data_IF_732792683375
#
_entry.id   IF_732792683375
#
_cell.length_a   1.000
_cell.length_b   1.000
_cell.length_c   1.000
_cell.angle_alpha   90.00
_cell.angle_beta   90.00
_cell.angle_gamma   90.00
#
_symmetry.space_group_name_H-M   'P 1'
#
loop_
_entity.id
_entity.type
_entity.pdbx_description
1 polymer ?
#
# COMPACT_ATOMS: atom_id res chain seq x y z
N UNK A 1 19.40 17.33 73.49
CA UNK A 1 19.48 17.95 72.80
C UNK A 1 19.59 17.29 71.39
N UNK A 2 18.44 17.71 70.75
CA UNK A 2 18.30 18.62 69.73
C UNK A 2 18.61 17.31 68.34
N UNK A 3 17.48 17.14 67.40
CA UNK A 3 17.41 17.55 65.83
C UNK A 3 18.28 16.75 65.06
N UNK A 4 18.53 16.17 63.82
CA UNK A 4 17.75 16.51 62.77
C UNK A 4 17.45 15.82 61.98
N UNK A 5 16.28 15.75 61.19
CA UNK A 5 15.99 15.20 59.86
C UNK A 5 16.98 15.61 58.65
N UNK A 6 17.53 14.10 57.69
CA UNK A 6 17.31 14.48 56.01
C UNK A 6 18.02 13.23 55.66
N UNK A 7 17.03 13.06 54.41
CA UNK A 7 17.04 11.69 53.38
C UNK A 7 15.71 10.89 53.50
N UNK A 8 14.75 10.57 53.39
CA UNK A 8 13.86 9.77 52.55
C UNK A 8 13.32 9.99 50.86
N UNK A 9 14.34 10.53 50.52
CA UNK A 9 13.96 10.53 49.36
C UNK A 9 14.97 9.33 48.50
N UNK A 10 14.65 8.65 48.19
CA UNK A 10 14.70 7.34 47.54
C UNK A 10 14.20 6.06 47.51
N UNK A 11 12.93 5.74 47.17
CA UNK A 11 12.09 4.34 46.95
C UNK A 11 10.72 4.38 46.73
N UNK A 12 10.14 5.67 45.50
CA UNK A 12 8.84 5.21 44.89
C UNK A 12 8.93 4.83 43.33
N UNK A 13 9.33 3.68 43.28
CA UNK A 13 9.19 2.68 41.53
C UNK A 13 7.71 2.45 41.83
N UNK A 14 6.95 2.65 40.73
CA UNK A 14 5.96 2.45 40.53
C UNK A 14 5.37 1.20 40.15
N UNK A 15 4.75 0.89 40.76
CA UNK A 15 3.57 -0.53 40.25
C UNK A 15 2.69 -0.07 39.07
N UNK A 16 2.88 0.04 38.55
CA UNK A 16 1.97 0.52 37.33
C UNK A 16 1.44 -1.27 37.00
N UNK A 17 0.05 -1.18 37.75
CA UNK A 17 -0.54 -2.59 37.37
C UNK A 17 -1.08 -2.33 35.97
N UNK A 18 -0.77 -3.66 35.15
CA UNK A 18 -1.03 -4.04 33.70
C UNK A 18 -2.85 -4.57 33.69
N UNK A 19 -3.39 -3.59 33.08
CA UNK A 19 -4.57 -3.98 32.60
C UNK A 19 -4.71 -5.07 31.87
N UNK A 20 -4.88 -6.41 32.30
CA UNK A 20 -4.40 -7.53 31.85
C UNK A 20 -5.87 -7.77 30.75
N UNK A 21 -5.75 -8.15 29.59
CA UNK A 21 -6.69 -8.13 28.52
C UNK A 21 -7.64 -9.14 28.52
N UNK A 22 -8.27 -9.62 29.35
CA UNK A 22 -8.82 -10.90 29.68
C UNK A 22 -10.07 -11.15 28.37
N UNK A 23 -9.56 -12.06 27.80
CA UNK A 23 -10.78 -12.07 26.94
C UNK A 23 -12.02 -13.15 27.02
N UNK A 24 -13.17 -12.39 27.26
CA UNK A 24 -14.06 -12.99 27.62
C UNK A 24 -14.66 -14.19 26.66
N UNK A 25 -14.45 -15.57 27.63
CA UNK A 25 -14.76 -16.38 26.80
C UNK A 25 -16.47 -16.60 26.41
N UNK A 26 -17.31 -15.96 27.34
CA UNK A 26 -18.13 -16.52 26.69
C UNK A 26 -19.28 -15.33 25.52
N UNK A 27 -18.75 -14.34 25.44
CA UNK A 27 -18.74 -13.47 24.42
C UNK A 27 -18.14 -14.44 22.92
N UNK A 28 -17.24 -15.58 23.22
CA UNK A 28 -16.84 -16.48 22.13
C UNK A 28 -18.08 -16.74 21.88
N UNK A 29 -18.56 -17.31 22.86
CA UNK A 29 -19.68 -18.66 22.39
C UNK A 29 -20.58 -17.95 22.01
N UNK A 30 -21.37 -16.23 22.28
CA UNK A 30 -22.18 -15.76 21.66
C UNK A 30 -21.95 -15.78 19.80
N UNK A 31 -20.72 -15.53 19.85
CA UNK A 31 -20.13 -15.63 18.07
C UNK A 31 -19.93 -16.56 17.83
N UNK A 32 -20.37 -17.73 18.27
CA UNK A 32 -20.57 -19.22 17.69
C UNK A 32 -21.90 -19.37 17.32
N UNK A 33 -22.74 -19.16 18.11
CA UNK A 33 -24.26 -18.64 17.76
C UNK A 33 -24.51 -17.41 16.36
N UNK A 34 -23.68 -16.79 16.54
CA UNK A 34 -24.44 -15.83 15.14
C UNK A 34 -23.82 -16.08 13.68
N UNK A 35 -22.40 -17.10 14.35
CA UNK A 35 -22.11 -18.18 13.36
C UNK A 35 -22.70 -19.82 13.41
N UNK A 36 -23.82 -19.86 13.71
CA UNK A 36 -24.27 -21.32 12.91
C UNK A 36 -24.85 -20.96 11.98
N UNK A 37 -23.85 -21.48 10.97
CA UNK A 37 -24.06 -21.20 9.58
C UNK A 37 -24.90 -22.85 9.42
N UNK A 38 -26.17 -22.53 9.36
CA UNK A 38 -27.09 -23.91 9.23
C UNK A 38 -26.31 -25.22 7.96
N UNK A 39 -25.92 -26.01 8.71
CA UNK A 39 -25.02 -27.08 8.15
C UNK A 39 -25.52 -27.79 6.85
N UNK A 40 -24.60 -26.81 6.08
CA UNK A 40 -24.56 -27.07 4.78
C UNK A 40 -24.52 -28.25 4.08
N UNK A 41 -25.84 -28.85 3.54
CA UNK A 41 -25.70 -30.47 3.69
C UNK A 41 -25.46 -31.10 2.35
N UNK A 42 -24.96 -30.22 1.20
CA UNK A 42 -24.36 -30.91 0.01
C UNK A 42 -23.24 -30.25 -0.04
N UNK A 43 -22.40 -31.35 -0.88
CA UNK A 43 -21.01 -30.96 -1.24
C UNK A 43 -20.72 -29.85 -1.99
N UNK A 44 -21.91 -29.48 -3.14
CA UNK A 44 -21.97 -28.42 -4.00
C UNK A 44 -22.05 -26.83 -2.97
N UNK A 45 -22.58 -26.83 -2.18
CA UNK A 45 -22.93 -25.98 -0.80
C UNK A 45 -21.83 -25.43 -0.33
N UNK A 46 -21.05 -26.71 0.49
CA UNK A 46 -19.58 -26.71 1.09
C UNK A 46 -18.64 -25.60 0.16
N UNK A 47 -18.84 -25.87 -0.90
CA UNK A 47 -17.56 -25.87 -1.92
C UNK A 47 -17.83 -24.28 -2.20
N UNK A 48 -18.86 -23.73 -2.55
CA UNK A 48 -19.43 -22.29 -2.88
C UNK A 48 -19.25 -21.43 -1.65
N UNK A 49 -19.78 -22.06 -0.40
CA UNK A 49 -19.19 -21.17 0.55
C UNK A 49 -17.58 -21.19 0.88
N UNK A 50 -16.90 -21.80 0.71
CA UNK A 50 -15.26 -21.79 0.53
C UNK A 50 -15.11 -20.88 -0.40
N UNK A 51 -15.74 -20.95 -1.61
CA UNK A 51 -15.18 -20.07 -2.68
C UNK A 51 -15.52 -18.35 -2.10
N UNK A 52 -17.13 -18.39 -1.26
CA UNK A 52 -17.01 -17.08 -1.16
C UNK A 52 -16.38 -16.17 -0.30
N UNK A 53 -15.62 -17.39 0.84
CA UNK A 53 -14.69 -16.99 1.95
C UNK A 53 -13.46 -16.23 1.67
N UNK A 54 -13.09 -16.80 0.40
CA UNK A 54 -11.52 -16.51 -0.46
C UNK A 54 -11.82 -15.35 -0.92
N UNK A 55 -13.08 -15.28 -1.56
CA UNK A 55 -13.33 -13.51 -2.48
C UNK A 55 -13.80 -12.59 -1.29
N UNK A 56 -13.47 -12.81 -0.25
CA UNK A 56 -13.89 -11.49 0.62
C UNK A 56 -12.68 -11.18 0.87
N UNK A 57 -11.54 -11.35 1.30
CA UNK A 57 -10.11 -11.14 1.90
C UNK A 57 -9.79 -10.55 0.52
N UNK A 58 -9.75 -11.76 -0.84
CA UNK A 58 -9.46 -10.84 -2.07
C UNK A 58 -9.68 -9.29 -2.78
N UNK A 59 -11.31 -9.22 -2.65
CA UNK A 59 -12.01 -7.91 -2.63
C UNK A 59 -11.34 -6.56 -1.44
N UNK A 60 -11.24 -6.65 0.03
CA UNK A 60 -10.63 -6.35 1.03
C UNK A 60 -9.36 -5.68 0.51
N UNK A 61 -8.41 -6.86 0.06
CA UNK A 61 -7.53 -6.40 -0.75
C UNK A 61 -6.91 -5.79 -1.69
N UNK A 62 -7.94 -6.07 -2.38
CA UNK A 62 -7.50 -4.77 -3.83
C UNK A 62 -8.04 -3.33 -3.42
N UNK A 63 -9.45 -3.29 -2.50
CA UNK A 63 -9.95 -1.87 -2.52
C UNK A 63 -8.97 -1.43 -1.02
N UNK A 64 -8.38 -2.10 -0.35
CA UNK A 64 -7.20 -0.81 0.00
C UNK A 64 -5.85 -0.85 -0.60
N UNK A 65 -5.34 -1.85 -1.46
CA UNK A 65 -4.68 -1.55 -1.77
C UNK A 65 -4.31 -0.40 -3.71
N UNK A 66 -5.88 -0.62 -3.36
CA UNK A 66 -5.89 0.56 -4.98
C UNK A 66 -6.37 1.71 -4.40
N UNK A 67 -6.60 2.17 -3.20
CA UNK A 67 -6.50 3.75 -2.61
C UNK A 67 -5.59 5.08 -3.18
N UNK A 68 -4.57 4.67 -3.68
CA UNK A 68 -3.29 5.42 -4.19
C UNK A 68 -4.19 5.41 -5.92
N UNK A 69 -4.78 4.69 -6.67
CA UNK A 69 -5.43 5.16 -7.75
C UNK A 69 -6.57 6.13 -8.13
N UNK A 70 -7.01 6.71 -6.47
CA UNK A 70 -8.20 7.40 -6.69
C UNK A 70 -7.50 8.13 -5.71
N UNK A 71 -6.86 8.82 -4.73
CA UNK A 71 -6.16 9.61 -3.95
C UNK A 71 -6.83 9.88 -3.55
N UNK A 72 -8.04 9.59 -2.03
CA UNK A 72 -8.72 10.05 -1.39
C UNK A 72 -7.91 10.89 -0.28
N UNK A 73 -6.93 10.69 0.01
CA UNK A 73 -6.23 11.78 0.83
C UNK A 73 -6.38 12.96 -0.02
N UNK A 74 -6.22 13.32 -1.18
CA UNK A 74 -6.56 14.46 -1.80
C UNK A 74 -7.65 15.64 -1.43
N UNK A 75 -9.13 14.42 -1.13
CA UNK A 75 -10.17 15.52 -0.87
C UNK A 75 -9.94 15.50 0.48
N UNK A 76 -9.26 14.54 1.36
CA UNK A 76 -9.14 15.46 2.56
C UNK A 76 -8.30 16.96 2.67
N UNK A 77 -7.26 16.85 2.25
CA UNK A 77 -6.27 18.35 2.01
C UNK A 77 -7.30 18.98 1.27
N UNK A 78 -8.29 19.20 0.37
CA UNK A 78 -9.05 19.89 -0.22
C UNK A 78 -9.68 20.58 0.70
N UNK A 79 -10.49 19.55 1.52
CA UNK A 79 -11.74 20.02 2.35
C UNK A 79 -10.84 20.53 3.79
N UNK A 80 -9.71 20.34 3.90
CA UNK A 80 -9.27 21.02 4.75
C UNK A 80 -8.74 22.31 4.95
N UNK A 81 -8.26 22.65 3.59
CA UNK A 81 -7.50 23.48 3.09
C UNK A 81 -8.81 24.66 2.80
N UNK A 82 -10.01 24.36 2.21
CA UNK A 82 -11.01 25.33 1.59
C UNK A 82 -11.80 25.72 3.33
N UNK A 83 -11.79 24.90 3.96
CA UNK A 83 -12.73 25.08 5.42
C UNK A 83 -11.49 26.21 6.33
N UNK A 84 -10.20 25.20 6.04
CA UNK A 84 -9.37 26.81 7.26
C UNK A 84 -10.03 27.73 6.68
N UNK A 85 -9.70 28.13 4.70
CA UNK A 85 -9.52 29.59 4.09
C UNK A 85 -11.33 29.86 4.95
N UNK A 86 -12.06 29.78 4.69
CA UNK A 86 -13.37 30.41 5.18
C UNK A 86 -13.31 30.55 6.59
N UNK A 87 -12.92 29.52 7.19
CA UNK A 87 -12.93 29.85 8.86
C UNK A 87 -11.77 31.20 9.09
N UNK A 88 -11.10 31.02 8.12
CA UNK A 88 -9.79 32.37 8.80
C UNK A 88 -10.59 33.97 7.94
N UNK A 89 -11.36 33.88 6.96
CA UNK A 89 -11.87 34.35 6.35
C UNK A 89 -13.51 35.50 7.65
N UNK A 90 -14.04 34.22 8.01
CA UNK A 90 -15.21 34.79 9.21
C UNK A 90 -13.86 35.09 10.56
N UNK A 91 -13.04 34.69 10.84
CA UNK A 91 -12.86 35.08 11.62
C UNK A 91 -11.90 36.79 11.50
N UNK A 92 -11.23 37.07 10.48
CA UNK A 92 -10.92 38.30 10.47
C UNK A 92 -12.36 39.56 10.27
N UNK A 93 -14.02 38.94 9.73
CA UNK A 93 -14.90 39.69 9.61
C UNK A 93 -15.22 40.00 11.17
N UNK A 94 -15.46 38.81 12.10
CA UNK A 94 -15.71 39.19 13.41
C UNK A 94 -14.80 39.70 14.10
N UNK A 95 -13.41 39.42 14.06
CA UNK A 95 -12.74 40.26 14.61
C UNK A 95 -12.42 41.66 14.44
N UNK A 96 -12.70 42.56 13.25
CA UNK A 96 -13.46 43.50 12.77
C UNK A 96 -14.50 44.04 13.21
N UNK A 97 -15.88 43.27 13.40
CA UNK A 97 -16.80 43.80 14.31
C UNK A 97 -16.82 43.82 15.63
N UNK A 98 -16.15 43.14 16.25
CA UNK A 98 -15.96 42.95 18.01
C UNK A 98 -14.16 43.19 17.74
N UNK A 99 -13.36 44.07 17.84
CA UNK A 99 -12.24 44.19 18.23
C UNK A 99 -11.69 43.76 19.57
N UNK A 100 -12.79 44.44 20.61
CA UNK A 100 -12.35 44.07 21.96
C UNK A 100 -12.32 42.95 22.92
N UNK A 101 -12.81 42.36 21.68
CA UNK A 101 -13.92 40.53 22.47
C UNK A 101 -12.69 39.60 22.84
N UNK A 102 -12.87 38.98 23.92
CA UNK A 102 -11.64 37.98 24.21
C UNK A 102 -11.64 36.69 23.36
N UNK A 103 -10.73 36.34 22.72
CA UNK A 103 -10.59 35.49 22.07
C UNK A 103 -10.76 34.46 22.04
N UNK A 104 -11.20 33.68 23.11
CA UNK A 104 -11.71 32.84 23.76
C UNK A 104 -13.62 32.60 22.86
N UNK A 105 -14.31 34.12 23.06
CA UNK A 105 -15.00 34.34 22.75
C UNK A 105 -14.98 34.29 21.37
N UNK A 106 -14.09 35.00 20.84
CA UNK A 106 -13.77 35.09 19.09
C UNK A 106 -14.47 34.18 18.73
N UNK A 107 -13.37 32.46 18.83
CA UNK A 107 -13.32 31.48 18.12
C UNK A 107 -14.92 30.69 18.19
N UNK A 108 -15.69 30.67 19.85
CA UNK A 108 -16.68 30.03 19.05
C UNK A 108 -17.89 30.69 18.38
N UNK A 109 -17.64 31.93 18.49
CA UNK A 109 -18.59 33.22 17.37
C UNK A 109 -18.09 32.46 15.84
N UNK A 110 -16.88 32.62 15.76
CA UNK A 110 -16.13 32.07 14.40
C UNK A 110 -16.83 30.48 13.99
N UNK A 111 -16.81 29.21 14.72
CA UNK A 111 -17.18 28.05 14.62
C UNK A 111 -18.88 28.20 14.60
N UNK A 112 -19.69 28.84 14.95
CA UNK A 112 -21.29 28.99 14.88
C UNK A 112 -21.16 29.26 13.57
N UNK A 113 -20.47 30.34 13.51
CA UNK A 113 -20.86 31.26 12.36
C UNK A 113 -20.15 30.21 11.37
N UNK A 114 -19.15 29.80 11.48
CA UNK A 114 -18.69 28.65 9.89
C UNK A 114 -19.96 27.67 9.64
N UNK A 115 -20.02 27.11 11.09
CA UNK A 115 -20.94 25.89 10.79
C UNK A 115 -22.24 26.65 9.62
N UNK A 116 -22.98 27.53 10.57
CA UNK A 116 -24.32 28.15 9.95
C UNK A 116 -23.62 28.01 8.04
N UNK A 117 -22.28 28.91 8.11
CA UNK A 117 -21.92 29.02 6.34
C UNK A 117 -21.74 28.06 5.81
N UNK A 118 -21.42 26.84 6.05
CA UNK A 118 -21.47 25.42 5.50
C UNK A 118 -23.05 24.84 5.49
N UNK A 119 -23.92 24.72 6.42
CA UNK A 119 -25.34 24.61 5.93
C UNK A 119 -26.18 25.34 5.00
N UNK A 120 -25.74 26.55 4.69
CA UNK A 120 -26.08 27.53 3.93
C UNK A 120 -25.40 27.18 2.71
N UNK A 121 -24.32 27.11 2.30
CA UNK A 121 -23.46 27.30 1.03
C UNK A 121 -22.94 25.42 0.84
N UNK A 122 -23.56 24.13 1.40
CA UNK A 122 -22.89 22.98 1.18
C UNK A 122 -22.69 22.49 -0.58
N UNK A 123 -23.61 22.86 -1.69
CA UNK A 123 -23.23 22.64 -2.94
C UNK A 123 -22.21 23.45 -3.38
N UNK A 124 -22.04 25.12 -2.46
CA UNK A 124 -20.53 25.88 -3.16
C UNK A 124 -19.01 25.14 -2.66
N UNK A 125 -19.57 25.02 -1.22
CA UNK A 125 -18.50 24.04 -0.35
C UNK A 125 -18.13 22.63 -1.26
N UNK A 126 -18.69 22.51 -1.57
CA UNK A 126 -18.70 20.55 -2.22
C UNK A 126 -18.10 21.15 -3.52
N UNK A 127 -18.35 22.14 -4.31
CA UNK A 127 -17.80 22.18 -5.61
C UNK A 127 -16.34 22.82 -5.37
N UNK A 128 -15.54 24.06 -4.66
CA UNK A 128 -14.49 24.28 -3.71
C UNK A 128 -13.78 23.05 -3.80
N UNK A 129 -14.35 22.32 -2.61
CA UNK A 129 -13.38 21.05 -2.42
C UNK A 129 -13.13 20.36 -3.58
N UNK A 130 -14.18 20.38 -4.97
CA UNK A 130 -14.25 18.88 -5.59
C UNK A 130 -12.98 19.35 -6.39
N UNK A 131 -13.20 20.71 -6.78
CA UNK A 131 -12.05 21.72 -7.57
C UNK A 131 -10.45 21.40 -7.19
N UNK A 132 -10.56 21.95 -5.88
CA UNK A 132 -8.72 22.08 -5.05
C UNK A 132 -8.85 20.12 -5.44
N UNK A 133 -9.29 19.66 -5.13
CA UNK A 133 -9.14 18.04 -4.90
C UNK A 133 -8.48 17.31 -6.50
N UNK A 134 -9.27 17.82 -7.39
CA UNK A 134 -8.69 17.56 -8.91
C UNK A 134 -7.72 18.32 -8.87
N UNK A 135 -7.03 19.81 -8.35
CA UNK A 135 -6.12 20.16 -9.18
C UNK A 135 -4.83 19.28 -8.37
N UNK A 136 -5.15 18.82 -7.16
CA UNK A 136 -4.02 17.94 -6.29
C UNK A 136 -4.11 16.63 -6.90
N UNK A 137 -4.63 16.26 -7.45
CA UNK A 137 -4.96 14.91 -7.84
C UNK A 137 -3.90 15.11 -9.40
N UNK A 138 -4.40 16.03 -10.45
CA UNK A 138 -3.46 16.62 -11.54
C UNK A 138 -1.67 16.62 -11.34
N UNK A 139 -1.67 16.99 -10.24
CA UNK A 139 -0.07 16.89 -9.37
C UNK A 139 0.91 15.38 -9.28
N UNK A 140 -0.63 14.19 -9.22
CA UNK A 140 -0.11 13.02 -8.67
C UNK A 140 -0.96 12.04 -9.79
N UNK A 141 -1.21 12.82 -11.02
CA UNK A 141 -1.13 12.12 -12.31
C UNK A 141 -0.11 12.06 -13.08
N UNK A 142 -0.14 11.43 -14.35
CA UNK A 142 -0.01 11.58 -16.11
C UNK A 142 -1.50 12.32 -16.75
N UNK A 143 -1.21 12.66 -17.90
CA UNK A 143 -2.03 13.40 -18.71
C UNK A 143 -3.51 12.22 -18.77
N UNK A 144 -3.21 11.32 -18.89
CA UNK A 144 -4.07 9.82 -18.77
C UNK A 144 -5.05 9.33 -17.58
N UNK A 145 -4.59 10.58 -16.34
CA UNK A 145 -5.18 10.04 -15.10
C UNK A 145 -4.94 9.18 -14.52
N UNK A 146 -3.40 8.72 -14.99
CA UNK A 146 -2.74 7.44 -14.03
C UNK A 146 -2.12 7.99 -12.95
N UNK A 147 -2.46 7.31 -11.94
CA UNK A 147 -1.35 8.10 -10.66
C UNK A 147 -0.29 7.85 -10.84
N UNK A 148 1.06 8.41 -10.51
CA UNK A 148 2.25 8.29 -10.62
C UNK A 148 2.74 7.00 -10.13
N UNK A 149 3.90 6.28 -10.44
CA UNK A 149 4.33 5.05 -9.13
C UNK A 149 4.42 5.53 -8.03
N UNK A 150 4.86 4.72 -6.63
CA UNK A 150 5.39 5.25 -5.45
C UNK A 150 6.51 5.07 -5.00
N UNK A 151 7.42 5.81 -4.45
CA UNK A 151 8.89 5.64 -4.20
C UNK A 151 10.04 5.82 -5.61
N UNK A 152 10.90 5.39 -5.50
CA UNK A 152 11.71 5.43 -6.26
C UNK A 152 12.51 3.92 -7.11
N UNK A 153 12.12 2.99 -6.28
CA UNK A 153 12.27 1.54 -6.72
C UNK A 153 11.51 1.01 -8.39
N UNK A 154 10.37 1.48 -7.67
CA UNK A 154 9.16 1.11 -8.98
C UNK A 154 9.38 1.77 -10.44
N UNK A 155 9.99 2.74 -10.53
CA UNK A 155 10.60 3.26 -11.22
C UNK A 155 11.96 2.60 -12.19
N UNK A 156 12.46 2.21 -11.18
CA UNK A 156 13.86 1.22 -11.66
C UNK A 156 13.16 0.11 -12.42
N UNK A 157 12.26 -0.52 -12.15
CA UNK A 157 11.70 -1.81 -12.73
C UNK A 157 11.32 -1.58 -14.16
N UNK A 158 10.29 -0.01 -13.66
CA UNK A 158 9.43 0.50 -14.80
C UNK A 158 10.14 0.53 -16.12
N UNK A 159 11.57 1.35 -15.95
CA UNK A 159 12.63 1.67 -17.29
C UNK A 159 13.17 -0.20 -17.82
N UNK A 160 13.47 -0.96 -16.64
CA UNK A 160 13.93 -2.40 -17.57
C UNK A 160 12.65 -3.04 -17.85
N UNK A 161 11.64 -3.21 -17.38
CA UNK A 161 10.55 -3.58 -18.44
C UNK A 161 10.08 -3.03 -19.61
N UNK A 162 10.56 -1.42 -19.53
CA UNK A 162 10.28 -0.68 -21.03
C UNK A 162 11.50 -0.93 -21.77
N UNK A 163 12.52 -1.39 -21.21
CA UNK A 163 13.31 -1.46 -22.02
C UNK A 163 13.83 -2.85 -22.70
N UNK A 164 13.24 -3.87 -21.74
CA UNK A 164 12.98 -4.81 -22.23
C UNK A 164 12.06 -5.54 -23.63
N UNK A 165 10.72 -4.33 -23.34
CA UNK A 165 9.68 -5.01 -24.50
C UNK A 165 10.42 -3.60 -25.47
N UNK A 166 10.91 -3.19 -25.27
CA UNK A 166 11.45 -2.19 -26.75
C UNK A 166 12.68 -2.75 -27.55
N UNK A 167 13.72 -3.41 -26.46
CA UNK A 167 14.98 -3.96 -26.91
C UNK A 167 15.98 -5.26 -26.45
N UNK A 168 15.08 -5.63 -25.62
CA UNK A 168 14.97 -6.99 -25.77
C UNK A 168 16.35 -7.49 -24.21
N UNK A 169 16.58 -5.87 -23.83
CA UNK A 169 17.67 -5.99 -23.00
C UNK A 169 17.20 -4.64 -21.88
N UNK A 170 17.61 -4.76 -20.85
CA UNK A 170 17.16 -4.11 -19.52
C UNK A 170 17.93 -2.77 -19.47
N UNK A 171 19.28 -2.76 -19.45
CA UNK A 171 20.20 -1.56 -19.84
C UNK A 171 19.75 -0.40 -21.05
N UNK A 172 20.49 0.47 -21.50
CA UNK A 172 20.39 1.13 -22.41
C UNK A 172 20.84 0.53 -23.98
N UNK A 173 22.28 -0.64 -23.45
CA UNK A 173 23.26 -0.89 -24.54
C UNK A 173 23.70 -2.21 -24.14
N UNK A 174 24.28 -2.86 -25.11
CA UNK A 174 25.72 -4.15 -24.69
C UNK A 174 26.62 -3.68 -24.87
N UNK A 175 27.49 -3.99 -24.29
CA UNK A 175 28.99 -3.90 -24.24
C UNK A 175 29.47 -4.78 -23.92
N UNK A 176 30.63 -5.31 -24.62
CA UNK A 176 31.71 -6.61 -24.20
C UNK A 176 31.51 -7.72 -25.99
N UNK A 177 32.43 -8.52 -25.62
CA UNK A 177 32.00 -9.41 -26.82
C UNK A 177 32.11 -8.73 -28.24
N UNK A 178 31.86 -8.59 -29.20
CA UNK A 178 31.61 -7.95 -30.54
C UNK A 178 31.23 -6.55 -29.80
N UNK A 179 30.61 -6.07 -29.04
CA UNK A 179 30.31 -4.58 -28.89
C UNK A 179 31.50 -3.69 -27.63
N UNK A 180 31.93 -2.35 -28.51
CA UNK A 180 32.48 -1.47 -27.77
C UNK A 180 32.63 -1.85 -26.24
N UNK A 181 33.88 -1.54 -25.51
CA UNK A 181 33.83 -1.33 -24.34
C UNK A 181 34.52 -0.30 -23.85
N UNK A 182 34.19 0.73 -23.44
CA UNK A 182 34.44 1.96 -22.99
C UNK A 182 35.91 1.63 -21.38
N UNK A 183 37.27 2.20 -21.90
CA UNK A 183 37.85 1.64 -21.35
C UNK A 183 38.35 1.96 -19.30
N UNK A 184 36.89 3.61 -19.28
CA UNK A 184 36.49 3.50 -17.78
C UNK A 184 36.13 2.38 -17.41
N UNK A 185 35.20 1.29 -18.29
CA UNK A 185 33.98 0.85 -17.33
C UNK A 185 34.98 -0.65 -17.07
N UNK A 186 36.23 -0.65 -17.74
CA UNK A 186 37.04 -1.81 -17.45
C UNK A 186 37.98 -1.40 -16.42
N UNK A 187 38.27 -0.28 -16.27
CA UNK A 187 39.26 -0.02 -14.80
C UNK A 187 38.19 0.06 -13.65
N UNK A 188 36.68 0.01 -13.80
CA UNK A 188 35.45 0.67 -12.49
C UNK A 188 35.21 -0.86 -12.31
N UNK A 189 34.89 -1.85 -13.25
CA UNK A 189 35.07 -2.78 -12.99
C UNK A 189 35.93 -4.48 -13.69
N UNK A 190 36.87 -4.27 -12.95
CA UNK A 190 37.92 -5.31 -13.21
C UNK A 190 37.75 -6.48 -13.18
N UNK A 191 36.30 -7.14 -12.76
CA UNK A 191 35.90 -8.06 -12.31
C UNK A 191 35.65 -9.03 -13.38
N UNK A 192 34.68 -8.07 -14.70
CA UNK A 192 33.86 -7.98 -15.07
C UNK A 192 34.77 -9.44 -16.53
N UNK A 193 33.41 -10.35 -16.94
CA UNK A 193 34.16 -10.89 -17.86
C UNK A 193 33.51 -9.72 -19.53
N UNK A 194 34.15 -9.48 -20.02
CA UNK A 194 34.20 -8.70 -21.46
C UNK A 194 34.11 -9.18 -22.40
N UNK A 195 34.54 -10.76 -22.50
CA UNK A 195 34.20 -11.31 -23.85
C UNK A 195 32.88 -11.96 -24.24
N UNK A 196 32.34 -11.55 -23.37
CA UNK A 196 30.63 -12.00 -23.54
C UNK A 196 29.99 -10.58 -23.86
N UNK A 197 29.09 -10.74 -24.59
CA UNK A 197 27.42 -9.04 -24.17
C UNK A 197 27.28 -8.83 -23.09
N UNK A 198 27.34 -8.11 -22.57
CA UNK A 198 26.62 -7.77 -20.90
C UNK A 198 25.98 -6.11 -21.22
N UNK A 199 25.09 -6.89 -20.98
CA UNK A 199 23.92 -5.82 -20.34
C UNK A 199 23.85 -4.97 -19.65
N UNK A 200 24.27 -3.47 -20.36
CA UNK A 200 24.55 -2.21 -19.71
C UNK A 200 24.29 -1.03 -19.90
N UNK A 201 23.85 -0.20 -18.13
CA UNK A 201 23.15 0.91 -18.32
C UNK A 201 24.36 2.13 -18.31
N UNK A 202 23.92 2.97 -19.24
CA UNK A 202 25.09 4.20 -19.27
C UNK A 202 24.39 5.29 -18.85
N UNK A 203 22.94 5.10 -18.70
CA UNK A 203 22.67 6.44 -17.85
C UNK A 203 22.32 6.70 -16.55
N UNK A 204 23.38 5.21 -15.51
CA UNK A 204 23.29 5.36 -14.17
C UNK A 204 25.04 4.96 -13.75
N UNK A 205 25.24 5.95 -13.38
CA UNK A 205 26.61 5.72 -12.36
C UNK A 205 27.91 6.82 -13.12
N UNK A 206 27.13 7.81 -13.95
CA UNK A 206 28.02 9.03 -15.02
C UNK A 206 29.26 8.70 -14.27
N UNK A 207 30.06 9.15 -15.51
CA UNK A 207 30.52 9.23 -16.59
C UNK A 207 30.07 8.05 -17.00
N UNK A 208 30.49 6.47 -16.28
CA UNK A 208 31.09 5.64 -16.54
C UNK A 208 30.20 4.26 -17.35
N UNK A 209 28.69 4.49 -16.67
CA UNK A 209 27.60 3.28 -16.48
C UNK A 209 27.67 2.29 -15.58
N UNK A 210 27.01 1.55 -15.36
CA UNK A 210 26.91 0.09 -14.91
C UNK A 210 26.07 -1.04 -15.51
N UNK A 211 26.56 -1.90 -15.42
CA UNK A 211 26.18 -3.48 -15.26
C UNK A 211 24.58 -3.25 -15.02
N UNK A 212 23.83 -3.48 -16.46
CA UNK A 212 22.22 -3.56 -15.67
C UNK A 212 21.60 -5.31 -16.22
N UNK A 213 21.35 -5.90 -15.01
CA UNK A 213 20.27 -7.02 -14.93
C UNK A 213 18.76 -7.13 -14.83
N UNK A 214 18.35 -7.82 -15.89
CA UNK A 214 17.01 -7.94 -16.02
C UNK A 214 16.17 -8.46 -14.90
N UNK A 215 15.69 -8.32 -13.71
CA UNK A 215 15.06 -9.31 -12.68
C UNK A 215 13.43 -10.02 -13.02
N UNK A 216 13.23 -10.84 -12.06
CA UNK A 216 12.13 -11.35 -12.56
C UNK A 216 10.89 -10.38 -12.18
N UNK A 217 11.03 -9.44 -11.70
CA UNK A 217 10.31 -8.20 -11.24
C UNK A 217 10.00 -7.95 -12.63
N UNK A 218 10.86 -7.21 -13.33
CA UNK A 218 10.89 -6.50 -14.50
C UNK A 218 10.19 -7.25 -15.73
N UNK A 219 10.81 -8.50 -15.56
CA UNK A 219 10.19 -9.52 -16.54
C UNK A 219 8.41 -9.72 -16.65
N UNK A 220 8.24 -9.75 -14.97
CA UNK A 220 6.77 -10.00 -14.54
C UNK A 220 5.84 -9.21 -14.72
N UNK A 221 6.58 -7.59 -15.14
CA UNK A 221 5.87 -6.46 -15.45
C UNK A 221 5.75 -6.74 -17.32
N UNK A 222 6.93 -7.22 -17.86
CA UNK A 222 6.86 -6.87 -19.35
C UNK A 222 5.75 -7.92 -19.69
N UNK A 223 5.98 -9.22 -19.01
CA UNK A 223 4.82 -9.83 -19.78
C UNK A 223 3.51 -9.98 -19.66
N UNK A 224 3.25 -9.49 -18.20
CA UNK A 224 1.80 -9.00 -17.73
C UNK A 224 1.44 -7.97 -18.54
N UNK A 225 2.20 -6.65 -18.74
CA UNK A 225 2.03 -6.21 -19.79
C UNK A 225 1.39 -6.47 -21.12
N UNK A 226 2.69 -7.08 -22.00
CA UNK A 226 2.03 -7.97 -22.87
C UNK A 226 0.54 -8.64 -23.32
N UNK A 227 0.36 -9.36 -22.60
CA UNK A 227 -0.99 -9.74 -22.18
C UNK A 227 -2.09 -8.97 -21.78
N UNK A 228 -1.93 -8.10 -21.08
CA UNK A 228 -2.97 -7.00 -20.56
C UNK A 228 -3.41 -6.01 -21.86
N UNK A 229 -2.30 -5.60 -22.54
CA UNK A 229 -2.05 -4.69 -23.55
C UNK A 229 -2.93 -5.26 -24.82
N UNK A 230 -2.80 -6.69 -25.17
CA UNK A 230 -3.73 -7.41 -26.05
C UNK A 230 -5.22 -7.18 -25.67
N UNK A 231 -5.41 -7.33 -24.64
CA UNK A 231 -7.13 -6.70 -23.90
C UNK A 231 -7.54 -5.63 -24.23
N UNK A 232 -6.55 -4.72 -23.65
CA UNK A 232 -6.56 -3.13 -24.02
C UNK A 232 -5.81 -2.60 -24.39
N UNK A 233 -6.01 -2.14 -25.82
CA UNK A 233 -4.73 -1.38 -26.37
C UNK A 233 -4.40 -0.28 -25.84
N UNK A 234 -5.66 0.60 -25.02
CA UNK A 234 -4.67 2.22 -23.59
C UNK A 234 -4.18 1.81 -22.55
N UNK A 235 -4.07 0.29 -22.60
CA UNK A 235 -2.94 0.37 -21.36
C UNK A 235 -1.63 0.71 -21.48
N UNK A 236 -1.37 1.65 -20.40
CA UNK A 236 -0.14 1.55 -20.70
C UNK A 236 0.92 0.88 -19.57
N UNK A 237 2.21 1.18 -19.49
CA UNK A 237 3.12 -0.17 -18.78
C UNK A 237 3.00 0.98 -17.33
N UNK A 238 3.01 2.17 -16.98
CA UNK A 238 3.16 2.36 -15.66
C UNK A 238 1.69 1.88 -15.13
N UNK A 239 0.72 1.90 -15.87
CA UNK A 239 -0.55 1.55 -15.11
C UNK A 239 -0.17 -0.43 -15.08
N UNK A 240 0.32 -0.92 -15.61
CA UNK A 240 0.42 -2.07 -15.50
C UNK A 240 1.55 -2.56 -14.30
N UNK A 241 2.54 -1.85 -14.27
CA UNK A 241 3.35 -1.83 -13.07
C UNK A 241 2.54 -1.54 -11.95
N UNK A 242 1.98 -0.37 -11.63
CA UNK A 242 1.15 0.15 -10.30
C UNK A 242 0.13 -1.20 -10.32
N UNK A 243 -0.60 -2.03 -10.86
CA UNK A 243 -1.37 -2.92 -10.41
C UNK A 243 -0.59 -4.56 -10.39
N UNK A 244 0.67 -4.45 -10.85
CA UNK A 244 1.35 -5.67 -9.72
C UNK A 244 1.32 -5.77 -8.68
N UNK A 245 1.66 -5.19 -7.34
CA UNK A 245 1.46 -5.41 -5.94
C UNK A 245 0.93 -5.86 -5.75
N UNK A 246 -1.20 -4.80 -6.18
CA UNK A 246 -2.81 -5.79 -6.34
C UNK A 246 -2.76 -6.99 -6.74
N UNK A 247 -2.34 -7.42 -7.59
CA UNK A 247 -2.38 -8.61 -8.07
C UNK A 247 -1.93 -9.79 -7.13
N UNK A 248 -0.31 -9.34 -6.74
CA UNK A 248 0.41 -10.07 -6.22
C UNK A 248 -0.20 -10.33 -4.69
N UNK A 249 -0.86 -9.42 -4.25
CA UNK A 249 -1.26 -9.76 -2.73
C UNK A 249 -3.02 -9.95 -2.61
N UNK A 250 -3.23 -9.71 -4.00
CA UNK A 250 -4.45 -10.89 -3.55
C UNK A 250 -4.63 -12.22 -3.81
N UNK A 251 -3.84 -12.86 -4.67
CA UNK A 251 -3.34 -13.77 -5.00
C UNK A 251 -2.71 -14.25 -3.66
N UNK A 252 -1.65 -14.23 -3.08
CA UNK A 252 -1.16 -14.37 -1.53
C UNK A 252 -2.08 -14.13 -0.10
N UNK A 253 -3.26 -13.86 -0.58
CA UNK A 253 -4.62 -14.33 0.48
C UNK A 253 -5.14 -15.37 0.46
N UNK A 254 -5.11 -16.03 -0.70
CA UNK A 254 -5.46 -17.14 -1.08
C UNK A 254 -4.88 -18.46 0.09
N UNK A 255 -3.42 -18.89 -0.37
CA UNK A 255 -2.45 -19.62 0.47
C UNK A 255 -2.75 -19.42 2.24
N UNK A 256 -3.04 -17.95 2.58
CA UNK A 256 -2.83 -17.52 3.66
C UNK A 256 -4.35 -18.17 4.15
N UNK A 257 -4.99 -17.88 3.50
CA UNK A 257 -6.67 -18.65 3.64
C UNK A 257 -6.22 -20.49 4.05
N UNK A 258 -5.76 -20.65 2.65
CA UNK A 258 -5.69 -22.53 2.74
C UNK A 258 -4.85 -22.79 4.39
N UNK A 259 -3.66 -21.92 4.68
CA UNK A 259 -2.96 -22.35 5.83
C UNK A 259 -3.60 -22.24 7.08
N UNK A 260 -4.83 -20.98 7.30
CA UNK A 260 -5.60 -20.82 8.32
C UNK A 260 -6.46 -21.75 8.43
N UNK A 261 -7.31 -22.05 7.43
CA UNK A 261 -8.24 -23.06 7.21
C UNK A 261 -7.97 -24.69 7.70
N UNK A 262 -6.79 -24.74 7.53
CA UNK A 262 -5.82 -26.67 8.07
C UNK A 262 -6.39 -26.67 9.64
N UNK A 263 -5.89 -25.16 9.95
CA UNK A 263 -5.79 -25.27 11.76
C UNK A 263 -6.79 -25.06 12.45
N UNK A 264 -8.18 -24.11 11.91
CA UNK A 264 -9.00 -23.42 12.87
C UNK A 264 -10.44 -23.59 11.69
N UNK A 265 -10.24 -24.52 10.64
CA UNK A 265 -11.31 -24.67 9.63
C UNK A 265 -11.91 -23.10 8.93
N UNK A 266 -12.73 -23.28 8.33
CA UNK A 266 -13.14 -22.08 6.84
C UNK A 266 -12.92 -20.80 8.09
N UNK A 267 -13.26 -20.53 9.09
CA UNK A 267 -13.30 -19.14 9.58
C UNK A 267 -11.81 -18.79 9.76
N UNK A 268 -10.48 -19.96 10.75
CA UNK A 268 -10.00 -19.80 10.25
C UNK A 268 -8.64 -19.15 9.37
N UNK A 269 -9.35 -19.54 8.33
CA UNK A 269 -8.62 -19.50 6.73
C UNK A 269 -9.07 -18.01 6.86
N UNK A 270 -10.55 -17.27 7.06
CA UNK A 270 -10.49 -16.22 6.53
C UNK A 270 -10.23 -14.94 7.46
N UNK A 271 -9.79 -15.27 8.84
CA UNK A 271 -9.65 -14.60 9.42
C UNK A 271 -8.05 -14.34 9.32
N UNK A 272 -7.21 -15.26 8.82
CA UNK A 272 -5.50 -15.06 8.65
C UNK A 272 -5.62 -14.50 6.91
N UNK A 273 -6.37 -14.32 6.00
CA UNK A 273 -6.53 -14.19 5.07
C UNK A 273 -6.80 -12.77 4.81
N UNK A 274 -8.04 -12.33 6.08
CA UNK A 274 -8.15 -10.68 5.99
C UNK A 274 -6.71 -9.90 6.93
N UNK A 275 -6.28 -10.83 7.81
CA UNK A 275 -4.79 -10.07 8.56
C UNK A 275 -3.94 -9.84 7.57
N UNK A 276 -4.03 -11.00 6.24
CA UNK A 276 -2.57 -10.39 5.39
C UNK A 276 -3.29 -9.58 4.42
N UNK A 277 -4.43 -9.72 3.77
CA UNK A 277 -5.08 -8.67 3.34
C UNK A 277 -5.15 -7.28 4.33
N UNK A 278 -4.70 -6.96 5.17
CA UNK A 278 -5.29 -5.24 5.87
C UNK A 278 -4.26 -5.20 6.72
N UNK A 279 -2.80 -6.20 6.68
CA UNK A 279 -2.01 -5.46 7.80
C UNK A 279 -1.78 -4.09 7.28
N UNK A 280 -1.86 -2.92 8.27
CA UNK A 280 -1.07 -1.69 7.56
C UNK A 280 0.30 -1.66 6.92
N UNK A 281 1.19 -2.86 8.39
CA UNK A 281 2.76 -2.82 8.03
C UNK A 281 3.10 -3.23 6.97
N UNK A 282 2.14 -4.57 6.03
CA UNK A 282 2.35 -4.95 4.49
C UNK A 282 1.66 -4.12 3.81
N UNK A 283 1.19 -3.19 4.22
CA UNK A 283 0.38 -2.68 3.15
C UNK A 283 1.43 -1.45 2.85
N UNK A 284 1.97 -0.75 3.54
CA UNK A 284 3.19 0.26 2.91
C UNK A 284 4.18 0.06 1.75
N UNK A 285 4.03 -1.35 1.76
CA UNK A 285 5.01 -1.71 0.45
C UNK A 285 4.52 -2.46 0.00
N UNK A 286 3.26 -2.72 -0.21
CA UNK A 286 2.37 -3.25 -1.00
C UNK A 286 1.65 -3.02 -1.84
N UNK A 287 1.14 -1.45 -1.13
CA UNK A 287 -0.25 -0.53 -2.17
C UNK A 287 0.21 -0.43 -3.89
N UNK A 288 -1.14 -0.55 -4.59
CA UNK A 288 -0.71 0.21 -6.10
C UNK A 288 0.25 1.66 -5.87
N UNK A 289 0.77 1.23 -7.01
CA UNK A 289 1.81 1.72 -7.12
C UNK A 289 3.52 2.07 -6.75
N UNK A 290 3.29 1.07 -5.42
CA UNK A 290 4.89 0.40 -4.77
C UNK A 290 4.75 -0.96 -5.50
N UNK A 291 5.61 -1.01 -6.46
CA UNK A 291 5.72 -2.03 -7.51
C UNK A 291 6.94 -2.30 -7.67
N UNK A 292 7.54 -2.99 -6.35
CA UNK A 292 8.93 -3.32 -6.01
C UNK A 292 8.70 -4.95 -5.65
N UNK A 293 9.72 -5.74 -5.15
CA UNK A 293 9.53 -7.27 -4.66
C UNK A 293 9.27 -7.52 -3.57
N UNK A 294 7.95 -6.34 -2.56
CA UNK A 294 7.97 -6.83 -1.12
C UNK A 294 6.86 -7.57 -1.47
N UNK A 295 5.75 -7.69 -2.41
CA UNK A 295 4.51 -8.31 -2.66
C UNK A 295 5.00 -10.19 -2.91
N UNK A 296 6.59 -10.35 -3.37
CA UNK A 296 6.92 -11.45 -3.30
C UNK A 296 6.95 -12.23 -2.23
N UNK A 297 8.09 -11.14 -1.47
CA UNK A 297 8.20 -11.33 -0.24
C UNK A 297 7.20 -12.25 0.83
N UNK A 298 5.79 -11.76 0.00
CA UNK A 298 4.83 -12.16 1.35
C UNK A 298 3.98 -13.85 0.06
N UNK A 299 3.90 -13.63 -1.13
CA UNK A 299 3.02 -14.31 -1.90
C UNK A 299 3.83 -15.90 -1.69
N UNK A 300 4.74 -15.45 -1.98
CA UNK A 300 5.99 -17.28 -2.55
C UNK A 300 5.89 -17.84 -0.76
N UNK A 301 6.81 -17.01 0.20
CA UNK A 301 6.58 -18.03 1.57
C UNK A 301 5.16 -18.25 2.04
N UNK A 302 4.04 -17.71 1.70
CA UNK A 302 2.68 -18.30 2.24
C UNK A 302 2.64 -19.83 1.00
N UNK A 303 2.93 -19.39 -0.23
CA UNK A 303 2.65 -20.31 -0.85
C UNK A 303 3.68 -21.39 -0.96
N UNK A 304 4.84 -22.00 -0.65
CA UNK A 304 5.90 -22.46 -0.56
C UNK A 304 5.24 -23.29 1.01
N UNK A 305 4.75 -22.60 2.18
CA UNK A 305 4.48 -22.93 3.70
C UNK A 305 3.34 -24.08 3.32
N UNK A 306 2.29 -23.07 2.44
CA UNK A 306 1.17 -23.76 1.68
C UNK A 306 0.63 -25.26 1.41
N UNK A 307 1.95 -25.49 0.54
CA UNK A 307 2.51 -26.27 -0.78
C UNK A 307 3.55 -27.55 0.18
N UNK A 308 4.01 -27.26 1.14
CA UNK A 308 4.98 -28.10 2.46
C UNK A 308 4.11 -28.52 3.06
N UNK A 309 2.93 -27.33 3.75
CA UNK A 309 1.88 -28.65 4.22
C UNK A 309 1.29 -29.45 4.07
N UNK A 310 0.69 -28.98 2.31
CA UNK A 310 -0.18 -30.55 1.53
C UNK A 310 0.88 -31.73 1.33
N UNK A 311 2.32 -31.11 0.88
CA UNK A 311 2.79 -31.91 0.58
C UNK A 311 3.26 -33.36 1.79
N UNK A 312 3.45 -33.12 3.27
CA UNK A 312 3.48 -33.98 4.16
C UNK A 312 2.21 -34.70 4.48
N UNK A 313 1.40 -34.21 4.17
CA UNK A 313 -0.22 -35.02 4.84
C UNK A 313 -0.35 -35.59 3.47
N UNK A 314 -0.47 -35.28 2.31
CA UNK A 314 -0.52 -36.53 1.15
C UNK A 314 0.52 -37.93 1.10
N UNK A 315 1.52 -37.66 2.34
CA UNK A 315 2.61 -39.56 2.19
C UNK A 315 1.72 -39.98 3.49
N UNK A 316 0.24 -39.73 4.06
CA UNK A 316 -0.34 -40.75 4.47
C UNK A 316 -1.66 -41.48 3.96
#
# INVERSE_FOLDING_TARGET
MEETNKNQDAKQEKETTSEEFTIDLKKLAKIKELFKFKQLKTKKSKFILTLCLIIIPIILSVWFRTLPARLPIAEEWAQNTVYNYFRNQIATQISQQYPNLPEINKRHIVNDEFQKFLDSNKDFIKQQIKALSQQYKEKLQDETGQTYLLAIDPYFYLRHAKHYLEKGISGTELIGGKYPVPEAAKIMYPNLDFSKPIDWDGQRMAPVGSPSRMSFHAYFIAYLHKIWSFFNKGQTLMRTSFYVPVILMSLATIPAFLIGRRFAGSIGGLVAAILVATNPFIMTRTAGGFSDTDSYNILFPLLITWLFLESFERKK
#
